data_IF_726028500061
#
_entry.id   IF_726028500061
#
_cell.length_a   1.000
_cell.length_b   1.000
_cell.length_c   1.000
_cell.angle_alpha   90.00
_cell.angle_beta   90.00
_cell.angle_gamma   90.00
#
_symmetry.space_group_name_H-M   'P 1'
#
loop_
_entity.id
_entity.type
_entity.pdbx_description
1 polymer ?
#
# COMPACT_ATOMS: atom_id res chain seq x y z
N UNK A 1 0.93 -13.36 0.02
CA UNK A 1 0.85 -11.72 -0.31
C UNK A 1 0.84 -11.40 0.82
N UNK A 2 0.57 -11.69 1.93
CA UNK A 2 0.40 -11.42 3.65
C UNK A 2 2.03 -11.08 3.83
N UNK A 3 3.04 -11.86 3.34
CA UNK A 3 4.81 -11.81 3.74
C UNK A 3 5.01 -10.38 2.74
N UNK A 4 4.65 -10.08 1.82
CA UNK A 4 5.04 -8.91 0.76
C UNK A 4 4.29 -7.59 1.68
N UNK A 5 2.72 -7.88 2.10
CA UNK A 5 2.79 -7.13 2.85
C UNK A 5 3.08 -6.09 4.29
N UNK A 6 3.80 -7.67 5.04
CA UNK A 6 4.61 -7.47 6.12
C UNK A 6 5.88 -6.70 5.73
N UNK A 7 6.85 -6.65 4.94
CA UNK A 7 8.00 -6.19 4.22
C UNK A 7 7.75 -4.78 4.13
N UNK A 8 6.68 -4.17 3.51
CA UNK A 8 6.29 -3.40 2.81
C UNK A 8 5.98 -2.38 3.80
N UNK A 9 4.95 -3.13 5.02
CA UNK A 9 4.48 -1.91 6.07
C UNK A 9 5.20 -1.25 6.99
N UNK A 10 6.28 -3.16 7.15
CA UNK A 10 7.15 -2.78 8.35
C UNK A 10 8.41 -1.68 7.98
N UNK A 11 8.55 -1.96 6.40
CA UNK A 11 9.74 -0.63 6.11
C UNK A 11 9.13 0.67 6.08
N UNK A 12 7.95 0.66 6.09
CA UNK A 12 7.65 1.90 6.53
C UNK A 12 7.32 2.60 7.63
N UNK A 13 6.93 1.97 8.58
CA UNK A 13 6.91 2.31 10.28
C UNK A 13 8.62 2.16 10.41
N UNK A 14 9.42 1.45 10.07
CA UNK A 14 11.19 1.65 10.64
C UNK A 14 11.58 2.48 9.47
N UNK A 15 10.98 3.23 8.75
CA UNK A 15 11.58 4.67 8.13
C UNK A 15 11.44 5.44 9.76
N UNK A 16 10.03 5.77 10.04
CA UNK A 16 10.45 6.73 11.20
C UNK A 16 11.76 6.24 11.86
N UNK A 17 12.10 5.95 12.78
CA UNK A 17 13.65 5.32 13.42
C UNK A 17 14.74 5.56 12.40
N UNK A 18 14.94 5.06 11.12
CA UNK A 18 15.98 5.66 10.28
C UNK A 18 16.46 7.42 10.53
N UNK A 19 14.72 8.26 10.36
CA UNK A 19 15.02 9.26 10.40
C UNK A 19 15.61 9.95 11.50
N UNK A 20 14.52 9.58 13.02
CA UNK A 20 15.74 10.08 14.12
C UNK A 20 16.62 9.39 14.32
N UNK A 21 17.80 8.65 13.97
CA UNK A 21 18.88 8.27 13.86
C UNK A 21 19.95 9.61 12.69
N UNK A 22 18.95 9.91 11.72
CA UNK A 22 19.75 11.08 11.29
C UNK A 22 20.27 10.59 9.89
N UNK A 23 19.68 8.84 9.34
CA UNK A 23 20.29 8.22 8.48
C UNK A 23 19.49 8.75 6.93
N UNK A 24 17.75 8.65 7.27
CA UNK A 24 17.08 8.99 5.92
C UNK A 24 17.23 10.66 6.51
N UNK A 25 16.85 11.40 5.39
CA UNK A 25 17.48 13.20 5.05
C UNK A 25 14.97 13.63 4.65
N UNK A 26 14.68 12.09 3.72
CA UNK A 26 13.70 12.28 3.29
C UNK A 26 12.22 12.52 4.24
N UNK A 27 11.26 13.46 4.25
CA UNK A 27 10.33 13.17 4.74
C UNK A 27 9.12 12.15 5.04
N UNK A 28 8.19 12.48 5.95
CA UNK A 28 7.30 10.80 6.22
C UNK A 28 6.42 11.18 5.01
N UNK A 29 5.73 12.39 5.20
CA UNK A 29 4.92 12.61 3.93
C UNK A 29 5.68 11.89 2.65
N UNK A 30 6.67 12.62 1.69
CA UNK A 30 7.28 11.92 0.83
C UNK A 30 7.32 10.12 0.85
N UNK A 31 7.79 9.59 1.86
CA UNK A 31 7.79 8.65 1.76
C UNK A 31 6.45 7.86 2.18
N UNK A 32 5.14 8.26 2.56
CA UNK A 32 3.64 8.09 2.18
C UNK A 32 3.53 8.07 0.81
N UNK A 33 3.49 9.20 0.40
CA UNK A 33 3.18 9.74 -1.04
C UNK A 33 3.43 8.60 -1.70
N UNK A 34 5.15 7.83 -1.65
CA UNK A 34 5.92 7.24 -2.80
C UNK A 34 5.25 5.68 -2.66
N UNK A 35 5.45 5.49 -1.19
CA UNK A 35 3.97 4.07 -0.49
C UNK A 35 3.20 4.30 -1.97
N UNK A 36 2.29 4.73 -1.62
CA UNK A 36 0.52 5.28 -2.18
C UNK A 36 0.35 5.11 -3.47
N UNK A 37 1.89 5.97 -3.80
CA UNK A 37 2.29 5.47 -5.95
C UNK A 37 2.38 4.44 -6.13
N UNK A 38 3.15 3.89 -5.55
CA UNK A 38 3.47 2.52 -5.73
C UNK A 38 2.52 1.10 -5.71
N UNK A 39 1.55 1.51 -4.78
CA UNK A 39 0.38 0.62 -4.58
C UNK A 39 -0.76 1.10 -5.85
N UNK A 40 -1.18 1.97 -6.49
CA UNK A 40 -1.20 2.17 -7.19
C UNK A 40 -0.79 1.63 -8.70
N UNK A 41 0.21 1.86 -9.00
CA UNK A 41 0.71 0.81 -9.91
C UNK A 41 0.69 -0.32 -9.65
N UNK A 42 0.94 -0.93 -8.27
CA UNK A 42 1.21 -2.75 -8.03
C UNK A 42 -0.43 -2.71 -8.37
N UNK A 43 -1.35 -2.15 -8.09
CA UNK A 43 -2.41 -2.62 -7.68
C UNK A 43 -3.23 -2.82 -9.65
N UNK A 44 -2.86 -1.92 -10.47
CA UNK A 44 -2.82 -2.65 -11.56
C UNK A 44 -2.54 -3.89 -12.34
N UNK A 45 -1.82 -4.47 -11.47
CA UNK A 45 -1.26 -6.03 -12.06
C UNK A 45 -2.42 -6.63 -12.14
N UNK A 46 -3.55 -6.27 -11.41
CA UNK A 46 -4.60 -6.84 -11.14
C UNK A 46 -4.90 -8.29 -10.03
N UNK A 47 -5.64 -8.74 -10.25
CA UNK A 47 -6.23 -9.67 -8.95
C UNK A 47 -5.60 -11.15 -8.91
N UNK A 48 -4.96 -11.40 -9.68
CA UNK A 48 -3.91 -12.78 -10.05
C UNK A 48 -2.70 -12.11 -8.57
N UNK A 49 -2.02 -11.03 -9.05
CA UNK A 49 -1.28 -10.44 -8.40
C UNK A 49 -1.30 -10.61 -6.82
N UNK A 50 -0.11 -11.39 -6.05
CA UNK A 50 -0.32 -11.15 -4.79
C UNK A 50 0.23 -9.68 -4.63
N UNK A 51 1.05 -9.49 -4.96
CA UNK A 51 1.37 -7.97 -4.84
C UNK A 51 0.30 -6.86 -4.69
N UNK A 52 -0.47 -6.81 -6.02
CA UNK A 52 -1.49 -5.91 -6.30
C UNK A 52 -2.58 -6.44 -4.93
N UNK A 53 -3.04 -7.39 -4.31
CA UNK A 53 -4.29 -7.88 -3.60
C UNK A 53 -3.49 -7.27 -2.07
N UNK A 54 -1.98 -7.62 -1.76
CA UNK A 54 -1.91 -6.89 -0.35
C UNK A 54 -1.50 -5.17 -0.55
N UNK A 55 -1.19 -4.51 -1.57
CA UNK A 55 -1.19 -3.37 -2.12
C UNK A 55 -2.86 -2.73 -1.86
N UNK A 56 -3.48 -2.93 -2.35
CA UNK A 56 -5.16 -2.97 -2.07
C UNK A 56 -5.88 -3.00 -0.71
N UNK A 57 -5.61 -4.12 -0.19
CA UNK A 57 -5.81 -4.38 0.94
C UNK A 57 -5.16 -3.37 2.04
N UNK A 58 -3.76 -2.90 2.40
CA UNK A 58 -3.24 -1.81 2.83
C UNK A 58 -3.82 -0.35 2.53
N UNK A 59 -4.33 -0.33 1.18
CA UNK A 59 -4.99 0.93 0.72
C UNK A 59 -6.37 0.75 1.46
N UNK A 60 -7.22 -0.36 1.54
CA UNK A 60 -8.16 -0.19 2.25
C UNK A 60 -8.25 -0.32 3.30
N UNK A 61 -7.15 -0.24 4.05
CA UNK A 61 -6.85 -0.45 5.65
C UNK A 61 -6.66 0.91 6.23
N UNK A 62 -5.78 2.01 5.45
CA UNK A 62 -6.02 3.06 5.87
C UNK A 62 -7.02 3.95 5.24
N UNK A 63 -8.14 3.52 4.15
CA UNK A 63 -9.15 4.09 4.29
C UNK A 63 -10.19 4.19 5.64
N UNK A 64 -10.19 2.82 6.13
CA UNK A 64 -10.90 2.34 7.25
C UNK A 64 -10.22 3.01 8.53
N UNK A 65 -9.30 3.31 8.72
CA UNK A 65 -8.46 4.26 9.64
C UNK A 65 -8.61 5.21 9.50
N UNK A 66 -9.24 6.14 8.44
CA UNK A 66 -9.28 7.26 8.12
C UNK A 66 -8.35 7.88 7.76
N UNK A 67 -6.87 7.50 7.93
CA UNK A 67 -5.93 7.44 7.45
C UNK A 67 -5.30 8.06 5.67
N UNK A 68 -6.39 7.62 4.81
CA UNK A 68 -6.13 7.49 3.66
C UNK A 68 -8.01 8.15 3.24
N UNK A 69 -8.02 9.55 2.95
CA UNK A 69 -8.86 9.98 2.94
C UNK A 69 -9.50 10.49 1.50
N UNK A 70 -10.38 10.09 0.63
CA UNK A 70 -10.95 9.98 -0.55
C UNK A 70 -11.92 11.67 -0.43
N UNK A 71 -11.36 12.70 -1.29
CA UNK A 71 -11.71 14.27 -1.57
C UNK A 71 -12.59 13.79 -2.91
N UNK A 72 -13.82 13.80 -2.62
CA UNK A 72 -14.59 13.53 -3.62
C UNK A 72 -14.66 14.75 -4.67
N UNK A 73 -14.72 16.06 -4.19
CA UNK A 73 -14.49 17.26 -5.20
C UNK A 73 -13.54 17.22 -5.88
N UNK A 74 -12.41 16.63 -5.68
CA UNK A 74 -11.51 16.93 -6.52
C UNK A 74 -10.87 15.33 -7.50
N UNK A 75 -11.52 14.27 -6.45
CA UNK A 75 -11.63 13.05 -7.33
C UNK A 75 -10.00 12.52 -6.90
N UNK A 76 -9.55 12.81 -5.74
CA UNK A 76 -8.51 11.76 -5.57
C UNK A 76 -8.35 11.31 -3.53
N UNK A 77 -7.12 10.92 -3.35
CA UNK A 77 -7.15 10.76 -1.62
C UNK A 77 -6.00 11.62 -1.32
N UNK A 78 -6.28 11.97 -0.01
CA UNK A 78 -5.07 13.01 0.62
C UNK A 78 -4.75 11.81 1.82
N UNK A 79 -3.53 11.84 1.92
CA UNK A 79 -3.20 11.57 3.66
C UNK A 79 -3.43 12.28 4.40
N UNK A 80 -3.57 11.88 5.91
CA UNK A 80 -4.16 12.45 6.98
C UNK A 80 -3.11 11.88 7.90
N UNK A 81 -1.73 13.50 7.82
CA UNK A 81 -0.51 13.05 8.38
C UNK A 81 -0.85 12.80 10.08
N UNK A 82 -1.53 12.73 10.41
CA UNK A 82 -1.99 12.96 12.61
C UNK A 82 -2.33 11.31 12.23
N UNK A 83 -2.88 11.06 11.59
CA UNK A 83 -3.99 9.40 11.77
C UNK A 83 -2.98 8.11 10.64
N UNK A 84 -2.28 8.50 9.56
CA UNK A 84 -1.09 7.60 9.03
C UNK A 84 -0.22 6.96 10.01
N UNK A 85 0.74 7.89 11.01
CA UNK A 85 1.81 7.02 11.41
C UNK A 85 1.25 5.39 12.28
N UNK A 86 -0.29 5.39 13.23
CA UNK A 86 -0.87 4.59 13.72
C UNK A 86 -1.48 3.60 13.16
N UNK A 87 -2.30 3.92 11.93
CA UNK A 87 -2.55 3.40 11.00
C UNK A 87 -1.38 2.03 10.25
N UNK A 88 -0.56 2.60 10.38
CA UNK A 88 0.95 2.22 9.90
C UNK A 88 1.00 0.87 10.73
N UNK A 89 0.99 1.51 12.11
CA UNK A 89 1.98 0.64 13.10
C UNK A 89 0.74 -0.35 13.68
N UNK A 90 -0.27 -0.17 13.41
CA UNK A 90 -1.14 -1.25 13.78
C UNK A 90 -2.12 -2.53 12.63
N UNK A 91 -1.43 -1.64 11.31
CA UNK A 91 -1.39 -2.54 10.10
C UNK A 91 -0.19 -3.74 10.02
N UNK A 92 1.37 -3.08 10.80
CA UNK A 92 2.26 -3.85 10.98
C UNK A 92 1.57 -4.92 12.06
N UNK A 93 1.45 -3.96 13.25
CA UNK A 93 0.89 -5.62 14.47
C UNK A 93 0.05 -6.70 13.92
N UNK A 94 -0.86 -5.92 13.34
CA UNK A 94 -2.00 -7.09 12.77
C UNK A 94 -1.13 -8.12 11.61
N UNK A 95 -0.46 -7.84 10.58
CA UNK A 95 0.33 -8.67 9.74
C UNK A 95 1.70 -9.50 10.65
N UNK A 96 2.22 -8.96 11.54
CA UNK A 96 3.47 -9.60 11.87
C UNK A 96 2.48 -10.65 13.02
N UNK A 97 1.48 -10.28 13.71
CA UNK A 97 0.86 -11.18 14.51
C UNK A 97 0.32 -12.34 13.60
N UNK A 98 -0.70 -12.22 12.67
CA UNK A 98 -0.99 -13.70 12.01
C UNK A 98 0.08 -14.37 11.29
N UNK A 99 1.44 -13.73 10.81
CA UNK A 99 2.62 -14.53 10.47
C UNK A 99 3.15 -15.27 11.75
N UNK A 100 3.53 -14.28 12.62
CA UNK A 100 4.09 -15.15 13.91
C UNK A 100 3.29 -16.14 14.78
N UNK A 101 1.74 -16.11 14.42
CA UNK A 101 1.21 -17.33 14.96
C UNK A 101 0.93 -17.95 14.00
N UNK A 102 1.42 -18.41 12.70
CA UNK A 102 0.74 -19.35 11.33
C UNK A 102 -0.47 -19.28 11.38
N UNK A 103 -1.49 -18.18 11.26
CA UNK A 103 -2.97 -18.45 11.63
C UNK A 103 -3.51 -18.28 9.69
N UNK A 104 -3.43 -19.31 9.30
CA UNK A 104 -4.07 -19.14 7.81
C UNK A 104 -5.20 -18.56 7.92
N UNK A 105 -5.89 -18.72 8.64
CA UNK A 105 -7.70 -18.49 8.48
C UNK A 105 -7.98 -17.00 9.11
N UNK A 106 -7.02 -16.55 9.71
CA UNK A 106 -6.90 -14.81 9.99
C UNK A 106 -6.55 -14.24 8.88
N UNK A 107 -5.32 -15.19 8.00
CA UNK A 107 -4.71 -14.21 6.57
C UNK A 107 -5.79 -14.57 6.01
N UNK A 108 -6.50 -15.26 5.67
CA UNK A 108 -7.92 -15.16 4.80
C UNK A 108 -8.47 -14.12 5.16
N UNK A 109 -8.84 -14.08 6.04
CA UNK A 109 -9.93 -13.35 6.70
C UNK A 109 -10.18 -12.05 6.37
N UNK A 110 -8.46 -11.74 6.72
CA UNK A 110 -7.50 -10.40 6.22
C UNK A 110 -7.78 -9.93 5.26
N UNK A 111 -7.03 -10.31 3.87
CA UNK A 111 -7.58 -10.78 2.13
C UNK A 111 -8.70 -10.49 2.28
N UNK A 112 -9.65 -11.63 2.54
CA UNK A 112 -11.33 -11.25 1.59
C UNK A 112 -11.47 -10.08 2.71
N UNK A 113 -11.00 -9.30 3.42
CA UNK A 113 -11.79 -8.02 4.07
C UNK A 113 -11.77 -6.92 3.36
N UNK A 114 -9.99 -7.08 2.89
CA UNK A 114 -9.38 -6.00 2.73
C UNK A 114 -8.99 -5.42 1.21
N UNK A 115 -8.68 -6.94 -0.01
CA UNK A 115 -8.24 -7.11 -0.83
C UNK A 115 -8.73 -6.54 -1.98
N UNK A 116 -10.06 -6.37 -1.78
CA UNK A 116 -10.87 -5.39 -3.10
C UNK A 116 -10.55 -4.11 -3.49
N UNK A 117 -11.13 -4.12 -4.88
CA UNK A 117 -10.56 -2.43 -5.23
C UNK A 117 -12.26 -2.05 -5.21
N UNK A 118 -12.42 -1.05 -4.30
CA UNK A 118 -13.21 -0.07 -4.42
C UNK A 118 -13.46 0.90 -5.67
N UNK A 119 -14.86 1.58 -5.42
CA UNK A 119 -15.14 2.43 -7.34
C UNK A 119 -14.22 3.89 -7.09
N UNK A 120 -14.08 3.98 -5.79
CA UNK A 120 -13.36 5.43 -5.44
C UNK A 120 -11.81 5.11 -6.38
N UNK A 121 -11.35 4.30 -6.17
CA UNK A 121 -10.02 3.44 -6.35
C UNK A 121 -9.66 3.04 -7.56
N UNK A 122 -10.52 2.47 -8.29
CA UNK A 122 -11.24 1.97 -9.45
C UNK A 122 -10.96 3.37 -10.73
N UNK A 123 -11.63 4.45 -10.10
CA UNK A 123 -11.75 5.59 -10.56
C UNK A 123 -10.19 6.20 -11.15
N UNK A 124 -9.31 6.17 -10.08
CA UNK A 124 -7.57 6.35 -10.43
C UNK A 124 -6.86 5.57 -11.11
N UNK A 125 -7.23 3.95 -10.81
CA UNK A 125 -6.63 3.26 -11.61
C UNK A 125 -7.04 3.46 -13.18
N UNK A 126 -7.97 4.39 -13.35
CA UNK A 126 -9.12 3.72 -14.69
C UNK A 126 -7.94 4.92 -15.18
N UNK A 127 -8.09 6.31 -14.71
CA UNK A 127 -7.53 7.79 -15.08
C UNK A 127 -5.85 7.15 -15.40
N UNK A 128 -4.97 6.48 -14.42
CA UNK A 128 -3.81 6.21 -14.85
C UNK A 128 -3.52 5.33 -15.83
N UNK A 129 -4.43 3.79 -16.43
CA UNK A 129 -4.68 3.05 -17.16
C UNK A 129 -4.72 4.44 -18.45
N UNK A 130 -5.21 5.25 -18.45
CA UNK A 130 -5.60 5.98 -19.87
C UNK A 130 -3.88 6.67 -20.56
N UNK A 131 -2.89 6.73 -19.25
CA UNK A 131 -1.89 7.80 -19.69
C UNK A 131 -0.34 6.94 -19.66
N UNK A 132 -0.57 6.46 -18.83
CA UNK A 132 1.11 5.66 -18.31
C UNK A 132 1.00 3.99 -18.22
N UNK A 133 1.95 3.46 -18.61
CA UNK A 133 2.03 2.18 -18.82
C UNK A 133 2.24 1.70 -17.22
N UNK A 134 1.58 0.31 -17.02
CA UNK A 134 1.92 -0.08 -16.04
C UNK A 134 3.31 -1.22 -15.44
N UNK A 135 4.64 -1.54 -17.03
CA UNK A 135 5.75 -1.76 -16.25
C UNK A 135 6.25 -1.68 -17.75
N UNK A 136 7.87 -2.00 -17.21
CA UNK A 136 8.17 -1.91 -18.94
C UNK A 136 8.68 -3.24 -19.26
N UNK A 137 8.69 -3.26 -20.71
CA UNK A 137 9.75 -4.30 -21.36
C UNK A 137 10.79 -4.51 -21.70
N UNK A 138 11.85 -5.41 -21.08
CA UNK A 138 13.34 -4.86 -20.78
C UNK A 138 13.39 -5.07 -22.49
N UNK A 139 14.45 -4.92 -23.25
CA UNK A 139 15.14 -5.43 -24.52
C UNK A 139 16.73 -5.62 -24.28
N UNK A 140 16.80 -6.49 -24.06
CA UNK A 140 17.98 -7.29 -24.23
C UNK A 140 18.97 -7.20 -25.49
N UNK A 141 20.02 -6.20 -26.02
CA UNK A 141 20.79 -6.65 -26.98
C UNK A 141 21.40 -7.98 -26.86
N UNK A 142 20.90 -8.70 -28.19
CA UNK A 142 21.85 -10.08 -28.24
C UNK A 142 23.10 -9.56 -29.10
N UNK A 143 24.79 -9.86 -28.03
CA UNK A 143 25.62 -9.95 -28.54
C UNK A 143 26.15 -11.14 -29.60
#
# INVERSE_FOLDING_TARGET
PIEEGKADITSLYNTIYLREQGVDPETMEAHYAGFLSEALRSIRFGPASAYGLIRSAAWNYFVEKEALVFDASVGKFHVDMEKMPQAVEDLMVTILTIEGEGDADAAKAFLDQYSYVPADLQALLDQANATVPVEFVPMYATQ
#
